data_IF_809448879208
#
_entry.id   IF_809448879208
#
_cell.length_a   1.000
_cell.length_b   1.000
_cell.length_c   1.000
_cell.angle_alpha   90.00
_cell.angle_beta   90.00
_cell.angle_gamma   90.00
#
_symmetry.space_group_name_H-M   'P 1'
#
loop_
_entity.id
_entity.type
_entity.pdbx_description
1 polymer ?
#
# COMPACT_ATOMS: atom_id res chain seq x y z
N UNK A 1 -56.91 45.88 17.92
CA UNK A 1 -55.83 46.44 17.05
C UNK A 1 -54.56 46.32 17.09
N UNK A 2 -54.06 45.64 15.74
CA UNK A 2 -52.66 45.22 15.23
C UNK A 2 -51.80 46.72 15.64
N UNK A 3 -50.62 46.04 16.31
CA UNK A 3 -49.79 46.72 16.92
C UNK A 3 -48.78 47.33 15.56
N UNK A 4 -48.11 48.39 15.57
CA UNK A 4 -47.06 49.26 14.34
C UNK A 4 -45.81 47.95 13.93
N UNK A 5 -45.84 47.42 14.63
CA UNK A 5 -44.72 45.71 14.47
C UNK A 5 -45.90 45.07 13.54
N UNK A 6 -47.11 44.65 13.88
CA UNK A 6 -47.50 43.19 13.16
C UNK A 6 -48.33 44.58 11.74
N UNK A 7 -48.28 45.59 11.95
CA UNK A 7 -48.63 46.38 10.38
C UNK A 7 -47.87 46.23 9.71
N UNK A 8 -46.36 46.24 10.17
CA UNK A 8 -45.28 47.43 9.25
C UNK A 8 -43.94 46.31 9.36
N UNK A 9 -43.23 45.32 10.48
CA UNK A 9 -43.00 44.78 10.69
C UNK A 9 -42.78 43.23 9.95
N UNK A 10 -44.10 42.61 10.31
CA UNK A 10 -44.55 41.63 9.56
C UNK A 10 -44.20 41.37 8.59
N UNK A 11 -45.35 42.48 7.67
CA UNK A 11 -44.58 42.39 5.99
C UNK A 11 -43.53 42.03 5.60
N UNK A 12 -43.28 43.46 6.27
CA UNK A 12 -41.52 43.91 5.56
C UNK A 12 -40.51 42.67 6.01
N UNK A 13 -40.48 41.95 7.09
CA UNK A 13 -40.05 40.85 7.04
C UNK A 13 -40.22 39.43 5.96
N UNK A 14 -41.97 39.28 5.74
CA UNK A 14 -42.01 38.65 4.54
C UNK A 14 -41.05 39.17 3.22
N UNK A 15 -41.11 40.19 2.79
CA UNK A 15 -40.81 40.63 1.86
C UNK A 15 -39.55 40.38 1.98
N UNK A 16 -38.70 40.80 2.75
CA UNK A 16 -37.07 40.67 2.78
C UNK A 16 -36.94 38.81 2.85
N UNK A 17 -37.08 38.19 3.27
CA UNK A 17 -36.94 36.67 3.14
C UNK A 17 -37.71 36.09 1.65
N UNK A 18 -38.67 36.77 1.25
CA UNK A 18 -38.91 36.52 -0.22
C UNK A 18 -38.22 36.96 -1.27
N UNK A 19 -37.48 38.19 -1.07
CA UNK A 19 -36.57 38.75 -1.71
C UNK A 19 -35.28 38.14 -1.78
N UNK A 20 -34.79 37.62 -0.55
CA UNK A 20 -34.07 36.58 -0.67
C UNK A 20 -33.81 35.81 -1.28
N UNK A 21 -35.11 34.81 -1.37
CA UNK A 21 -35.49 33.51 -1.96
C UNK A 21 -35.77 33.60 -3.69
N UNK A 22 -36.04 34.68 -3.54
CA UNK A 22 -36.48 35.01 -5.22
C UNK A 22 -34.84 35.27 -5.87
N UNK A 23 -33.98 36.36 -5.66
CA UNK A 23 -32.80 37.29 -5.84
C UNK A 23 -31.83 35.68 -5.81
N UNK A 24 -31.46 35.15 -4.54
CA UNK A 24 -30.73 33.75 -4.07
C UNK A 24 -30.89 32.14 -5.35
N UNK A 25 -32.46 32.24 -5.60
CA UNK A 25 -32.38 31.17 -6.87
C UNK A 25 -32.47 31.73 -8.11
N UNK A 26 -32.70 33.28 -8.33
CA UNK A 26 -32.34 33.70 -10.04
C UNK A 26 -30.78 33.56 -9.82
N UNK A 27 -30.53 34.15 -8.78
CA UNK A 27 -28.64 34.82 -9.26
C UNK A 27 -27.86 32.82 -8.17
N UNK A 28 -28.82 31.77 -8.49
CA UNK A 28 -27.80 30.59 -8.58
C UNK A 28 -26.86 30.73 -7.28
N UNK A 29 -27.41 31.58 -6.05
CA UNK A 29 -26.85 31.50 -4.54
C UNK A 29 -26.73 30.34 -4.18
N UNK A 30 -27.83 30.11 -4.13
CA UNK A 30 -28.01 28.50 -3.30
C UNK A 30 -27.41 27.20 -4.23
N UNK A 31 -26.66 27.57 -5.30
CA UNK A 31 -25.44 26.03 -5.75
C UNK A 31 -24.42 26.64 -4.92
N UNK A 32 -24.66 26.22 -3.42
CA UNK A 32 -23.21 25.45 -3.04
C UNK A 32 -23.12 24.49 -4.07
N UNK A 33 -21.66 25.42 -4.62
CA UNK A 33 -20.71 24.35 -5.36
C UNK A 33 -20.30 23.02 -5.19
N UNK A 34 -21.54 21.91 -5.00
CA UNK A 34 -20.96 20.19 -4.64
C UNK A 34 -20.08 20.71 -5.83
N UNK A 35 -18.95 21.03 -5.87
CA UNK A 35 -17.98 20.78 -6.80
C UNK A 35 -16.71 20.22 -5.97
N UNK A 36 -17.37 19.16 -5.19
CA UNK A 36 -16.63 18.00 -4.63
C UNK A 36 -17.94 16.97 -5.94
N UNK A 37 -17.82 16.84 -6.95
CA UNK A 37 -17.48 15.63 -8.11
C UNK A 37 -16.35 14.92 -7.70
N UNK A 38 -16.18 14.15 -6.37
CA UNK A 38 -15.91 13.10 -6.21
C UNK A 38 -15.74 12.19 -7.70
N UNK A 39 -14.66 11.92 -8.00
CA UNK A 39 -14.34 10.84 -9.06
C UNK A 39 -15.67 9.88 -8.60
N UNK A 40 -15.99 8.97 -9.40
CA UNK A 40 -16.57 7.54 -9.65
C UNK A 40 -15.65 6.69 -7.99
N UNK A 41 -16.48 6.78 -7.05
CA UNK A 41 -15.88 6.37 -6.10
C UNK A 41 -15.49 5.19 -6.48
N UNK A 42 -13.89 4.84 -5.79
CA UNK A 42 -13.19 3.82 -5.59
C UNK A 42 -13.29 2.90 -4.67
N UNK A 43 -14.18 1.89 -5.10
CA UNK A 43 -14.14 0.63 -4.48
C UNK A 43 -12.98 -0.30 -3.52
N UNK A 44 -12.85 -0.40 -2.27
CA UNK A 44 -11.76 -0.61 -1.97
C UNK A 44 -12.05 -1.96 -0.64
N UNK A 45 -11.71 -3.03 -1.60
CA UNK A 45 -12.51 -4.32 -0.59
C UNK A 45 -11.47 -5.20 0.43
N UNK A 46 -11.59 -5.10 1.61
CA UNK A 46 -10.77 -5.49 2.86
C UNK A 46 -10.83 -6.70 3.31
N UNK A 47 -9.98 -7.79 3.39
CA UNK A 47 -10.43 -8.95 4.05
C UNK A 47 -9.82 -9.32 4.97
N UNK A 48 -10.06 -8.95 5.95
CA UNK A 48 -8.80 -9.45 7.37
C UNK A 48 -9.47 -11.32 7.97
N UNK A 49 -8.24 -11.83 7.79
CA UNK A 49 -8.82 -13.80 8.14
C UNK A 49 -7.20 -14.30 8.97
N UNK A 50 -7.25 -15.62 8.95
CA UNK A 50 -6.28 -16.31 9.46
C UNK A 50 -6.88 -17.48 9.62
N UNK A 51 -5.82 -17.91 8.12
CA UNK A 51 -6.21 -19.20 7.40
C UNK A 51 -5.24 -20.05 7.76
N UNK A 52 -5.38 -21.24 8.76
CA UNK A 52 -4.28 -22.42 9.40
C UNK A 52 -3.48 -22.64 8.19
N UNK A 53 -4.26 -23.21 6.94
CA UNK A 53 -3.15 -23.91 5.67
C UNK A 53 -2.91 -22.87 4.77
N UNK A 54 -2.50 -21.51 5.35
CA UNK A 54 -1.23 -20.87 4.95
C UNK A 54 -0.41 -20.61 5.33
N UNK A 55 -0.34 -20.55 7.05
CA UNK A 55 0.87 -20.53 8.06
C UNK A 55 1.85 -21.11 7.47
N UNK A 56 2.13 -22.69 6.37
CA UNK A 56 3.26 -22.90 5.86
C UNK A 56 4.07 -22.07 4.90
N UNK A 57 3.22 -21.18 4.42
CA UNK A 57 3.42 -20.40 3.51
C UNK A 57 4.75 -19.02 4.00
N UNK A 58 4.04 -18.83 5.36
CA UNK A 58 4.94 -17.66 5.99
C UNK A 58 5.88 -18.40 7.04
N UNK A 59 5.99 -19.66 6.97
CA UNK A 59 7.18 -20.38 7.23
C UNK A 59 7.93 -20.87 6.21
N UNK A 60 8.12 -20.55 5.07
CA UNK A 60 8.95 -20.14 3.99
C UNK A 60 10.08 -19.19 4.30
N UNK A 61 11.39 -19.51 3.62
CA UNK A 61 12.56 -18.33 3.26
C UNK A 61 12.47 -17.12 3.57
N UNK A 62 11.36 -16.64 2.50
CA UNK A 62 10.92 -15.46 2.28
C UNK A 62 10.21 -15.24 3.48
N UNK A 63 9.81 -15.22 3.97
CA UNK A 63 8.66 -15.12 5.54
C UNK A 63 9.85 -15.06 6.77
N UNK A 64 10.33 -16.06 6.71
CA UNK A 64 11.19 -16.60 8.11
C UNK A 64 11.91 -15.31 8.68
N UNK A 65 12.46 -14.76 7.58
CA UNK A 65 12.97 -13.10 8.46
C UNK A 65 12.16 -12.28 9.14
N UNK A 66 11.18 -12.40 8.70
CA UNK A 66 10.07 -11.70 9.71
C UNK A 66 9.64 -11.95 10.92
N UNK A 67 9.24 -13.65 10.75
CA UNK A 67 9.19 -14.50 11.95
C UNK A 67 10.20 -15.02 12.76
N UNK A 68 11.29 -14.93 11.90
CA UNK A 68 12.23 -15.35 13.03
C UNK A 68 12.09 -16.73 13.55
N UNK A 69 11.52 -17.59 12.46
CA UNK A 69 11.28 -19.29 12.96
C UNK A 69 10.21 -19.13 13.99
N UNK A 70 9.60 -18.31 14.79
CA UNK A 70 8.59 -18.92 16.02
C UNK A 70 7.65 -19.59 14.66
N UNK A 71 6.92 -19.98 15.71
CA UNK A 71 5.84 -20.69 15.18
C UNK A 71 4.47 -19.88 15.06
N UNK A 72 3.43 -19.38 14.17
CA UNK A 72 2.32 -18.83 14.56
C UNK A 72 1.01 -19.65 14.75
N UNK A 73 -0.10 -19.34 14.96
CA UNK A 73 -1.14 -19.82 15.37
C UNK A 73 -2.53 -18.75 14.80
N UNK A 74 -3.52 -19.47 14.36
CA UNK A 74 -4.70 -18.52 13.84
C UNK A 74 -5.29 -18.43 15.19
N UNK A 75 -5.64 -17.02 14.47
CA UNK A 75 -6.74 -16.20 15.43
C UNK A 75 -8.06 -16.86 15.54
N UNK A 76 -8.99 -16.79 16.59
CA UNK A 76 -10.44 -17.32 17.10
C UNK A 76 -11.17 -16.58 16.26
N UNK A 77 -12.22 -16.92 16.13
CA UNK A 77 -12.99 -16.26 14.79
C UNK A 77 -14.18 -15.14 15.73
N UNK A 78 -13.94 -15.17 16.68
CA UNK A 78 -14.40 -13.93 17.86
C UNK A 78 -13.92 -13.25 17.71
N UNK A 79 -12.33 -13.61 17.98
CA UNK A 79 -11.26 -12.22 17.62
C UNK A 79 -10.91 -11.73 16.42
N UNK A 80 -10.84 -12.66 15.44
CA UNK A 80 -11.55 -12.05 13.93
C UNK A 80 -12.41 -11.00 13.60
N UNK A 81 -14.09 -11.49 14.34
CA UNK A 81 -15.30 -10.38 14.14
C UNK A 81 -14.81 -9.50 14.64
N UNK A 82 -14.09 -9.50 15.78
CA UNK A 82 -14.07 -7.60 16.55
C UNK A 82 -12.82 -6.94 15.53
N UNK A 83 -12.12 -7.94 15.08
CA UNK A 83 -10.73 -7.03 14.31
C UNK A 83 -11.68 -6.18 13.75
N UNK A 84 -12.16 -6.77 12.34
CA UNK A 84 -12.82 -6.72 11.27
C UNK A 84 -13.87 -5.38 11.84
N UNK A 85 -14.46 -5.87 12.78
CA UNK A 85 -15.54 -4.16 12.95
C UNK A 85 -15.19 -3.25 13.48
N UNK A 86 -13.69 -3.22 14.26
CA UNK A 86 -13.09 -2.45 15.06
C UNK A 86 -12.61 -1.21 13.20
N UNK A 87 -12.09 -2.35 13.01
CA UNK A 87 -11.08 -1.66 11.91
C UNK A 87 -12.13 -1.05 10.55
N UNK A 88 -12.94 -1.90 10.24
CA UNK A 88 -14.39 -0.97 9.74
C UNK A 88 -14.62 0.60 10.36
N UNK A 89 -14.72 0.22 11.87
CA UNK A 89 -15.57 1.68 12.18
C UNK A 89 -14.36 2.94 11.92
N UNK A 90 -13.39 1.87 12.28
CA UNK A 90 -12.19 3.21 12.66
C UNK A 90 -12.38 3.63 10.99
N UNK A 91 -11.69 2.92 9.93
CA UNK A 91 -11.83 3.47 8.03
C UNK A 91 -12.75 4.01 8.02
N UNK A 92 -14.50 3.61 8.29
CA UNK A 92 -15.46 4.46 7.90
C UNK A 92 -15.15 5.94 8.13
N UNK A 93 -14.70 5.98 9.47
CA UNK A 93 -14.14 7.61 10.45
C UNK A 93 -13.03 8.13 9.45
N UNK A 94 -11.69 7.83 9.16
CA UNK A 94 -11.22 8.17 8.65
C UNK A 94 -11.40 8.94 7.53
N UNK A 95 -11.80 7.64 6.40
CA UNK A 95 -12.17 7.97 4.88
C UNK A 95 -13.84 8.38 4.53
N UNK A 96 -14.35 9.04 4.97
CA UNK A 96 -15.65 9.71 5.52
C UNK A 96 -15.77 10.68 4.17
N UNK A 97 -14.68 11.64 4.12
CA UNK A 97 -14.91 12.85 3.26
C UNK A 97 -14.04 12.65 2.03
N UNK A 98 -13.67 11.33 1.86
CA UNK A 98 -12.87 10.95 0.38
C UNK A 98 -13.20 10.09 -0.73
N UNK A 99 -13.00 10.27 -1.88
CA UNK A 99 -13.55 9.16 -2.84
C UNK A 99 -13.52 7.78 -2.64
N UNK A 100 -13.23 7.52 -1.57
CA UNK A 100 -12.94 5.93 -1.13
C UNK A 100 -13.68 5.55 -0.60
N UNK A 101 -14.60 4.27 -0.81
CA UNK A 101 -15.40 3.68 -0.27
C UNK A 101 -14.79 2.19 0.02
N UNK A 102 -14.93 2.47 1.72
CA UNK A 102 -13.78 1.47 2.39
C UNK A 102 -14.81 0.24 2.85
N UNK A 103 -14.86 -1.06 2.11
CA UNK A 103 -15.24 -2.45 2.82
C UNK A 103 -14.76 -3.09 3.43
N UNK A 104 -15.39 -3.69 4.69
CA UNK A 104 -15.31 -5.04 5.27
C UNK A 104 -16.41 -5.71 5.59
N UNK A 105 -16.08 -6.92 4.74
CA UNK A 105 -17.46 -7.88 4.32
C UNK A 105 -17.11 -8.89 6.23
N UNK A 106 -18.38 -8.67 6.93
CA UNK A 106 -18.53 -9.41 8.37
C UNK A 106 -19.48 -10.30 8.10
N UNK A 107 -20.26 -10.77 7.14
CA UNK A 107 -21.19 -11.75 6.60
C UNK A 107 -20.53 -13.03 6.80
N UNK A 108 -20.97 -13.97 7.68
CA UNK A 108 -20.76 -15.46 7.66
C UNK A 108 -20.66 -15.98 6.08
N UNK A 109 -21.66 -15.30 5.31
CA UNK A 109 -21.56 -15.76 3.71
C UNK A 109 -20.19 -15.57 3.13
N UNK A 110 -19.97 -14.12 3.28
CA UNK A 110 -18.98 -13.24 2.44
C UNK A 110 -17.77 -13.83 3.18
N UNK A 111 -17.42 -13.95 4.30
CA UNK A 111 -16.40 -14.36 4.81
C UNK A 111 -15.84 -15.93 4.18
N UNK A 112 -16.78 -16.52 4.45
CA UNK A 112 -16.64 -18.10 4.27
C UNK A 112 -16.19 -18.27 3.03
N UNK A 113 -16.84 -17.24 1.48
CA UNK A 113 -16.62 -17.17 0.61
C UNK A 113 -15.14 -16.33 -0.10
N UNK A 114 -14.74 -15.52 0.66
CA UNK A 114 -13.30 -14.93 0.59
C UNK A 114 -12.18 -15.53 1.27
N UNK A 115 -12.51 -16.24 2.12
CA UNK A 115 -11.87 -17.37 3.02
C UNK A 115 -11.83 -18.96 1.64
N UNK A 116 -12.76 -19.31 1.03
CA UNK A 116 -12.85 -20.21 -0.33
C UNK A 116 -11.43 -20.07 -1.70
N UNK A 117 -11.72 -18.54 -1.67
CA UNK A 117 -11.19 -17.62 -2.38
C UNK A 117 -10.15 -17.12 -2.40
N UNK A 118 -9.23 -17.45 -1.93
CA UNK A 118 -8.32 -16.56 -1.23
C UNK A 118 -7.48 -16.39 -2.20
N UNK A 119 -6.53 -14.80 -2.12
CA UNK A 119 -5.68 -14.18 -2.64
C UNK A 119 -4.80 -13.75 -2.40
N UNK A 120 -4.16 -14.46 -0.91
CA UNK A 120 -3.27 -14.75 -0.52
C UNK A 120 -1.56 -14.53 -1.21
N UNK A 121 -1.38 -15.21 -2.20
CA UNK A 121 0.25 -15.20 -2.95
C UNK A 121 -0.05 -15.16 -4.57
N UNK A 122 1.28 -14.66 -4.51
CA UNK A 122 1.59 -14.84 -6.31
C UNK A 122 1.45 -16.09 -6.69
N UNK A 123 0.47 -16.87 -6.59
CA UNK A 123 0.04 -17.95 -7.49
C UNK A 123 -0.98 -18.17 -8.17
N UNK A 124 -0.33 -19.26 -8.94
CA UNK A 124 -2.21 -19.26 -10.33
C UNK A 124 -3.25 -20.07 -9.45
N UNK A 125 -3.70 -20.07 -8.10
CA UNK A 125 -4.69 -20.33 -7.76
C UNK A 125 -5.27 -18.57 -7.39
N UNK A 126 -4.23 -17.51 -6.63
CA UNK A 126 -4.82 -16.40 -6.05
C UNK A 126 -5.23 -15.85 -7.64
N UNK A 127 -4.17 -16.09 -8.68
CA UNK A 127 -4.69 -15.02 -9.94
C UNK A 127 -5.90 -15.30 -10.58
N UNK A 128 -6.07 -16.83 -10.36
CA UNK A 128 -7.29 -17.27 -10.84
C UNK A 128 -8.56 -16.69 -10.32
N UNK A 129 -8.54 -16.86 -8.28
CA UNK A 129 -9.39 -16.15 -7.42
C UNK A 129 -9.39 -14.47 -7.56
N UNK A 130 -8.87 -13.69 -7.91
CA UNK A 130 -8.97 -12.49 -8.17
C UNK A 130 -10.09 -11.91 -9.53
N UNK A 131 -10.26 -13.42 -10.30
CA UNK A 131 -11.20 -12.68 -11.30
C UNK A 131 -12.68 -13.52 -10.38
N UNK A 132 -12.56 -14.08 -9.55
CA UNK A 132 -13.99 -14.73 -8.97
C UNK A 132 -14.80 -13.45 -8.47
N UNK A 133 -13.47 -13.16 -7.24
CA UNK A 133 -13.78 -12.27 -6.42
C UNK A 133 -14.57 -10.73 -6.95
N UNK A 134 -13.70 -10.26 -7.70
CA UNK A 134 -13.90 -9.17 -8.59
C UNK A 134 -15.73 -8.78 -9.20
N UNK A 135 -15.63 -10.47 -9.81
CA UNK A 135 -17.30 -10.83 -10.16
C UNK A 135 -18.29 -10.54 -9.09
N UNK A 136 -18.32 -10.92 -7.98
CA UNK A 136 -19.17 -10.74 -6.86
C UNK A 136 -19.00 -9.60 -6.03
N UNK A 137 -18.19 -8.32 -6.23
CA UNK A 137 -17.64 -7.69 -5.34
C UNK A 137 -17.85 -6.40 -5.78
N UNK A 138 -17.32 -7.04 -7.16
CA UNK A 138 -16.81 -5.60 -7.99
C UNK A 138 -16.28 -3.88 -7.22
N UNK A 139 -15.00 -4.54 -6.80
CA UNK A 139 -14.24 -3.83 -6.17
C UNK A 139 -12.89 -3.03 -7.34
N UNK A 140 -12.63 -2.02 -6.92
CA UNK A 140 -11.52 -1.23 -7.80
C UNK A 140 -10.16 -1.90 -7.50
N UNK A 141 -10.00 -2.22 -5.76
CA UNK A 141 -9.08 -2.69 -5.21
C UNK A 141 -9.34 -3.67 -4.38
N UNK A 142 -8.45 -4.92 -3.74
CA UNK A 142 -8.59 -6.13 -2.86
C UNK A 142 -7.32 -6.17 -1.91
N UNK A 143 -7.49 -5.79 -0.60
CA UNK A 143 -6.58 -6.22 -0.11
C UNK A 143 -7.04 -7.71 1.12
N UNK A 144 -5.81 -8.59 0.77
CA UNK A 144 -6.21 -9.61 2.16
C UNK A 144 -5.33 -9.53 3.33
N UNK A 145 -5.55 -9.43 4.31
CA UNK A 145 -4.59 -9.33 5.64
C UNK A 145 -5.36 -10.76 6.12
N UNK A 146 -4.08 -11.19 6.24
CA UNK A 146 -3.87 -12.75 7.04
C UNK A 146 -2.68 -12.71 8.66
N UNK A 147 -3.63 -12.40 9.72
CA UNK A 147 -3.14 -11.99 10.80
C UNK A 147 -3.30 -13.32 11.62
N UNK A 148 -1.88 -13.56 12.06
CA UNK A 148 -1.67 -14.42 13.37
C UNK A 148 -1.07 -14.08 14.50
N UNK A 149 -1.34 -15.02 15.54
CA UNK A 149 0.04 -14.42 16.87
C UNK A 149 0.92 -15.59 17.09
N UNK A 150 1.84 -15.27 17.62
CA UNK A 150 2.94 -16.03 18.14
C UNK A 150 2.55 -17.35 19.00
N UNK A 151 3.02 -18.45 18.75
CA UNK A 151 2.52 -20.00 19.93
C UNK A 151 3.24 -19.12 20.84
N UNK A 152 4.36 -19.00 21.44
CA UNK A 152 5.08 -18.68 22.63
C UNK A 152 4.85 -17.45 23.31
N UNK A 153 3.72 -16.47 22.56
CA UNK A 153 3.14 -15.53 23.35
C UNK A 153 1.39 -15.67 23.75
N UNK A 154 0.81 -16.98 23.42
CA UNK A 154 -0.66 -17.30 24.13
C UNK A 154 -1.14 -16.92 25.57
N UNK A 155 0.07 -17.48 26.01
CA UNK A 155 -0.58 -16.77 27.65
C UNK A 155 -0.09 -15.56 27.86
N UNK A 156 0.69 -14.15 27.39
CA UNK A 156 1.23 -13.41 27.60
C UNK A 156 0.69 -12.44 27.88
N UNK A 157 0.84 -11.35 28.61
CA UNK A 157 -0.02 -10.39 28.69
C UNK A 157 0.09 -9.01 27.98
N UNK A 158 1.19 -9.71 26.91
CA UNK A 158 1.21 -8.76 25.88
C UNK A 158 1.81 -9.27 24.57
N UNK A 159 0.50 -9.65 23.91
CA UNK A 159 0.74 -10.97 22.43
C UNK A 159 1.09 -10.26 21.58
N UNK A 160 1.65 -11.09 20.70
CA UNK A 160 2.63 -10.39 19.71
C UNK A 160 2.35 -11.69 18.36
N UNK A 161 1.85 -10.32 17.37
CA UNK A 161 1.51 -10.65 16.11
C UNK A 161 2.26 -10.53 14.88
N UNK A 162 1.74 -11.28 13.60
CA UNK A 162 2.08 -11.31 12.85
C UNK A 162 1.25 -10.78 11.92
N UNK A 163 1.30 -10.01 10.85
CA UNK A 163 0.47 -10.12 9.57
C UNK A 163 1.07 -10.12 8.01
N UNK A 164 0.97 -10.97 7.50
CA UNK A 164 0.88 -10.51 5.45
C UNK A 164 -0.21 -9.61 4.99
N UNK A 165 0.51 -9.15 3.92
CA UNK A 165 -0.86 -8.67 3.24
C UNK A 165 -0.68 -8.90 1.21
N UNK A 166 -1.79 -8.98 1.11
CA UNK A 166 -1.88 -9.11 -0.45
C UNK A 166 -3.02 -8.32 -1.13
N UNK A 167 -2.45 -7.22 -1.69
CA UNK A 167 -3.02 -6.15 -2.84
C UNK A 167 -3.12 -6.17 -4.18
N UNK A 168 -4.28 -6.19 -4.62
CA UNK A 168 -4.85 -5.76 -6.07
C UNK A 168 -5.31 -4.88 -6.44
N UNK A 169 -4.49 -3.97 -7.43
CA UNK A 169 -5.46 -2.79 -8.04
C UNK A 169 -5.75 -2.64 -8.82
N UNK A 170 -6.50 -1.50 -9.32
CA UNK A 170 -6.72 -1.43 -10.58
C UNK A 170 -7.81 -2.92 -11.49
N UNK A 171 -8.65 -3.74 -10.24
CA UNK A 171 -9.43 -4.65 -10.96
C UNK A 171 -10.30 -4.21 -11.76
N UNK A 172 -10.42 -5.10 -13.32
CA UNK A 172 -10.09 -6.54 -12.67
C UNK A 172 -8.77 -6.99 -13.47
N UNK A 173 -7.81 -6.08 -14.07
CA UNK A 173 -6.59 -6.27 -14.00
C UNK A 173 -5.49 -6.74 -12.64
N UNK A 174 -4.70 -8.16 -13.05
CA UNK A 174 -4.13 -7.92 -12.20
C UNK A 174 -2.60 -8.19 -12.38
N UNK A 175 -2.36 -7.22 -13.30
CA UNK A 175 -0.87 -6.78 -13.35
C UNK A 175 -0.73 -5.83 -12.19
N UNK A 176 -1.41 -4.58 -11.18
CA UNK A 176 -0.90 -4.16 -10.74
C UNK A 176 -1.31 -4.59 -9.26
N UNK A 177 -0.40 -5.15 -8.24
CA UNK A 177 -0.26 -6.00 -7.36
C UNK A 177 0.91 -5.55 -6.55
N UNK A 178 0.96 -6.23 -5.16
CA UNK A 178 1.95 -5.73 -3.88
C UNK A 178 1.35 -6.62 -3.13
N UNK A 179 2.82 -6.79 -2.64
CA UNK A 179 2.54 -7.35 -0.85
C UNK A 179 3.48 -7.28 0.21
N UNK A 180 2.78 -6.91 1.47
CA UNK A 180 3.53 -6.43 2.82
C UNK A 180 3.57 -7.27 3.82
N UNK A 181 4.72 -7.33 4.42
CA UNK A 181 4.12 -8.47 6.33
C UNK A 181 4.53 -7.48 6.76
N UNK A 182 4.00 -7.58 8.45
CA UNK A 182 4.25 -6.81 9.10
C UNK A 182 4.92 -7.81 10.42
N UNK A 183 5.57 -7.89 11.31
CA UNK A 183 6.13 -8.20 12.60
C UNK A 183 5.67 -7.92 14.18
N UNK A 184 5.88 -8.77 15.59
CA UNK A 184 6.36 -8.20 16.29
C UNK A 184 5.54 -6.67 16.97
N UNK A 185 4.10 -6.35 16.42
CA UNK A 185 2.92 -5.69 17.19
C UNK A 185 2.20 -6.23 17.72
N UNK A 186 1.54 -5.43 18.63
CA UNK A 186 0.76 -5.76 20.28
C UNK A 186 -0.53 -5.42 19.78
N UNK A 187 -1.07 -4.35 18.77
CA UNK A 187 -2.06 -4.27 18.47
C UNK A 187 -2.55 -3.94 17.15
N UNK A 188 -3.32 -5.57 16.88
CA UNK A 188 -4.14 -5.67 15.53
C UNK A 188 -4.39 -4.50 14.72
N UNK A 189 -5.49 -3.89 15.36
CA UNK A 189 -6.09 -2.59 14.85
C UNK A 189 -5.45 -1.78 14.29
N UNK A 190 -4.80 -0.78 15.45
CA UNK A 190 -3.59 -0.02 14.71
C UNK A 190 -2.67 -0.27 14.12
N UNK A 191 -1.59 -1.24 13.32
CA UNK A 191 -1.11 -1.55 12.83
C UNK A 191 -2.24 -1.79 11.42
N UNK A 192 -3.81 -2.16 11.06
CA UNK A 192 -3.77 -2.47 10.62
C UNK A 192 -4.12 -1.24 9.76
N UNK A 193 -5.06 0.19 10.36
CA UNK A 193 -5.08 1.03 10.12
C UNK A 193 -4.24 1.61 9.86
N UNK A 194 -2.92 1.85 10.41
CA UNK A 194 -1.92 2.64 10.44
C UNK A 194 -0.94 2.13 8.57
N UNK A 195 -1.56 1.11 8.20
CA UNK A 195 -1.04 0.78 7.09
C UNK A 195 -2.16 0.95 6.14
N UNK A 196 -3.31 1.01 6.17
CA UNK A 196 -4.37 1.68 5.30
C UNK A 196 -3.88 2.94 5.62
N UNK A 197 -4.17 3.87 6.22
CA UNK A 197 -3.81 5.05 6.35
C UNK A 197 -2.67 5.49 4.96
N UNK A 198 -1.52 4.91 5.67
CA UNK A 198 -0.25 5.03 4.96
C UNK A 198 -0.43 5.21 3.57
N UNK A 199 -1.36 3.80 3.08
CA UNK A 199 -1.88 3.64 1.60
C UNK A 199 -2.32 4.55 0.83
N UNK A 200 -3.41 5.56 1.51
CA UNK A 200 -4.36 5.93 0.79
C UNK A 200 -4.35 7.93 1.67
N UNK A 201 -3.70 7.68 2.59
CA UNK A 201 -3.56 9.56 2.68
C UNK A 201 -2.60 10.25 1.67
N UNK A 202 -2.20 9.72 0.47
CA UNK A 202 -0.59 9.91 -0.12
C UNK A 202 0.38 9.11 -0.18
N UNK A 203 0.73 8.51 -1.25
CA UNK A 203 1.98 7.78 -1.22
C UNK A 203 3.29 8.66 -0.36
N UNK A 204 3.54 9.60 -0.26
CA UNK A 204 4.43 11.10 0.27
C UNK A 204 5.58 10.56 -1.20
N UNK A 205 4.71 10.05 -2.21
CA UNK A 205 5.98 10.58 -3.47
C UNK A 205 6.12 11.47 -3.99
N UNK A 206 7.94 11.66 -4.06
CA UNK A 206 8.32 12.92 -4.49
C UNK A 206 8.21 13.39 -5.68
N UNK A 207 8.99 12.27 -5.93
CA UNK A 207 9.43 12.18 -7.66
C UNK A 207 10.39 11.26 -7.97
N UNK A 208 11.31 11.12 -8.95
CA UNK A 208 12.10 9.92 -9.76
C UNK A 208 13.81 10.60 -9.18
N UNK A 209 14.61 9.74 -9.04
CA UNK A 209 16.13 10.07 -9.26
C UNK A 209 16.45 10.38 -10.53
N UNK A 210 17.17 11.39 -10.63
CA UNK A 210 17.36 11.91 -12.24
C UNK A 210 18.58 11.58 -12.50
N UNK A 211 19.28 12.20 -11.27
CA UNK A 211 20.94 11.48 -11.42
C UNK A 211 21.98 11.62 -9.82
N UNK A 212 23.52 10.87 -10.05
CA UNK A 212 23.68 10.68 -8.67
C UNK A 212 25.00 11.32 -9.09
N UNK A 213 25.76 12.18 -8.51
CA UNK A 213 27.08 12.27 -8.55
C UNK A 213 27.60 12.34 -7.17
N UNK A 214 28.89 11.56 -7.01
CA UNK A 214 29.26 10.85 -5.81
C UNK A 214 27.92 11.00 -4.61
N UNK A 215 28.09 11.09 -3.66
CA UNK A 215 26.81 11.23 -2.52
C UNK A 215 25.60 12.24 -2.55
N UNK A 216 25.48 12.83 -3.68
CA UNK A 216 24.38 13.90 -4.21
C UNK A 216 23.85 13.48 -5.02
N UNK A 217 22.28 13.40 -4.59
CA UNK A 217 20.88 12.46 -5.34
C UNK A 217 20.26 13.47 -6.03
N UNK A 218 20.71 13.79 -7.17
CA UNK A 218 19.55 14.51 -7.89
C UNK A 218 18.08 14.52 -8.06
N UNK A 219 16.91 14.68 -7.93
CA UNK A 219 15.65 14.40 -7.88
C UNK A 219 14.61 14.92 -8.50
N UNK A 220 14.27 14.80 -9.44
CA UNK A 220 13.18 15.71 -10.55
C UNK A 220 11.83 15.30 -9.52
N UNK A 221 11.18 16.63 -9.36
CA UNK A 221 10.11 16.39 -8.17
C UNK A 221 8.98 16.21 -9.15
N UNK A 222 7.96 15.61 -8.25
CA UNK A 222 6.31 15.69 -8.95
C UNK A 222 5.45 16.18 -8.24
N UNK A 223 6.37 16.20 -6.43
CA UNK A 223 5.18 16.87 -5.69
C UNK A 223 6.19 18.01 -4.96
N UNK A 224 5.62 19.49 -5.72
CA UNK A 224 6.43 20.93 -5.00
C UNK A 224 6.38 21.14 -3.61
N UNK A 225 5.61 20.63 -2.54
CA UNK A 225 5.82 20.82 -1.62
C UNK A 225 7.52 20.20 -0.67
N UNK A 226 8.05 19.43 -1.23
CA UNK A 226 9.32 19.09 -0.48
C UNK A 226 9.92 20.42 -0.06
N UNK A 227 10.46 20.63 0.85
CA UNK A 227 11.49 21.93 1.53
C UNK A 227 12.66 20.89 1.90
N UNK A 228 13.80 21.84 2.47
CA UNK A 228 15.03 21.68 2.68
C UNK A 228 15.32 21.07 3.79
N UNK A 229 15.91 20.39 4.42
CA UNK A 229 15.82 19.57 5.75
C UNK A 229 14.66 18.38 6.00
N UNK A 230 14.07 18.12 4.39
CA UNK A 230 13.08 17.30 4.92
C UNK A 230 14.22 15.99 4.61
N UNK A 231 13.55 15.17 5.26
CA UNK A 231 14.03 13.15 4.95
C UNK A 231 13.37 12.45 4.23
N UNK A 232 13.82 12.26 2.99
CA UNK A 232 13.61 11.49 2.00
C UNK A 232 14.11 9.70 1.97
N UNK A 233 13.02 9.05 1.61
CA UNK A 233 13.53 7.26 1.16
C UNK A 233 13.27 6.73 -0.37
N UNK A 234 14.03 6.87 -1.09
CA UNK A 234 14.80 5.93 -2.24
C UNK A 234 14.24 4.68 -2.34
N UNK A 235 13.70 4.19 -3.23
CA UNK A 235 13.24 2.72 -3.52
C UNK A 235 14.12 2.81 -5.03
N UNK A 236 15.12 1.57 -5.37
CA UNK A 236 15.60 0.81 -6.82
C UNK A 236 14.47 0.36 -7.46
N UNK A 237 13.88 0.77 -8.81
CA UNK A 237 13.18 0.60 -9.61
C UNK A 237 13.31 -0.11 -10.36
N UNK A 238 12.55 -1.75 -10.75
CA UNK A 238 13.15 -2.19 -11.94
C UNK A 238 12.23 -2.46 -12.71
N UNK A 239 12.56 -1.49 -13.93
CA UNK A 239 11.56 -1.50 -15.34
C UNK A 239 12.07 -3.05 -16.44
N UNK A 240 11.11 -3.69 -16.53
CA UNK A 240 11.39 -4.87 -17.31
C UNK A 240 11.17 -4.69 -19.04
N UNK A 241 10.75 -3.24 -19.16
CA UNK A 241 10.58 -2.98 -20.52
C UNK A 241 11.73 -2.30 -20.60
N UNK A 242 13.16 -2.01 -20.15
CA UNK A 242 14.59 -1.84 -20.20
C UNK A 242 15.37 -2.91 -20.03
N UNK A 243 16.50 -2.14 -18.69
CA UNK A 243 17.04 -3.21 -18.00
C UNK A 243 16.56 -3.39 -17.07
N UNK A 244 15.74 -3.59 -16.60
CA UNK A 244 15.60 -3.96 -15.36
C UNK A 244 15.95 -4.84 -14.97
N UNK A 245 15.59 -6.27 -15.75
CA UNK A 245 16.18 -7.60 -15.44
C UNK A 245 17.77 -7.42 -15.32
N UNK A 246 18.73 -7.05 -16.20
CA UNK A 246 19.73 -6.78 -15.77
C UNK A 246 19.94 -6.29 -14.72
N UNK A 247 19.57 -4.95 -14.79
CA UNK A 247 19.89 -4.55 -12.90
C UNK A 247 19.42 -4.83 -11.83
N UNK A 248 18.39 -5.78 -12.15
CA UNK A 248 18.05 -6.40 -10.35
C UNK A 248 19.30 -7.91 -10.50
N UNK A 249 19.56 -8.32 -11.55
CA UNK A 249 20.82 -9.09 -11.66
C UNK A 249 21.90 -8.84 -10.65
N UNK A 250 22.69 -7.70 -11.31
CA UNK A 250 23.90 -7.31 -10.65
C UNK A 250 23.28 -6.99 -9.41
N UNK A 251 22.42 -5.81 -8.96
CA UNK A 251 22.47 -5.54 -7.61
C UNK A 251 22.38 -7.05 -6.54
N UNK A 252 21.68 -7.67 -7.06
CA UNK A 252 21.48 -9.28 -6.23
C UNK A 252 22.99 -10.26 -6.26
N UNK A 253 23.40 -10.07 -7.34
CA UNK A 253 24.94 -10.52 -7.33
C UNK A 253 26.25 -9.82 -6.14
N UNK A 254 25.54 -8.48 -6.85
CA UNK A 254 26.67 -7.98 -5.59
C UNK A 254 26.02 -8.12 -3.91
N UNK A 255 24.79 -8.44 -3.72
CA UNK A 255 24.42 -8.71 -2.72
C UNK A 255 24.93 -10.00 -2.22
N UNK A 256 24.66 -10.86 -3.04
CA UNK A 256 25.92 -12.21 -2.36
C UNK A 256 27.24 -12.16 -2.14
N UNK A 257 27.57 -11.04 -3.02
CA UNK A 257 29.17 -11.15 -2.82
C UNK A 257 29.48 -10.53 -1.15
N UNK A 258 28.56 -9.10 -1.16
CA UNK A 258 28.19 -8.44 0.28
C UNK A 258 28.32 -9.29 1.46
N UNK A 259 27.23 -10.21 1.22
CA UNK A 259 26.48 -11.24 2.32
C UNK A 259 27.56 -12.33 2.46
N UNK A 260 28.35 -13.02 1.58
CA UNK A 260 29.18 -14.16 1.32
C UNK A 260 30.38 -13.76 2.49
N UNK A 261 30.57 -12.53 3.55
CA UNK A 261 31.56 -12.46 4.35
C UNK A 261 30.68 -12.62 5.86
N UNK A 262 28.99 -13.27 5.88
CA UNK A 262 28.40 -13.47 7.03
C UNK A 262 28.34 -14.92 7.30
N UNK A 263 28.42 -15.53 8.41
CA UNK A 263 28.14 -17.02 8.19
C UNK A 263 26.56 -17.42 9.23
N UNK A 264 26.03 -16.14 9.10
CA UNK A 264 24.60 -16.01 10.32
C UNK A 264 23.66 -17.11 9.25
N UNK A 265 22.63 -17.12 10.20
CA UNK A 265 21.62 -17.81 8.95
C UNK A 265 20.73 -16.97 8.36
N UNK A 266 20.51 -16.16 8.83
CA UNK A 266 19.84 -14.92 7.79
C UNK A 266 20.62 -14.60 6.25
N UNK A 267 21.68 -14.24 6.45
CA UNK A 267 22.66 -13.91 5.31
C UNK A 267 22.78 -15.20 4.37
N UNK A 268 22.58 -16.30 5.16
CA UNK A 268 22.72 -17.57 4.10
C UNK A 268 21.74 -17.65 3.71
N UNK A 269 20.40 -17.53 4.32
CA UNK A 269 18.88 -17.82 3.20
C UNK A 269 18.87 -16.54 2.54
N UNK A 270 19.44 -15.09 2.63
CA UNK A 270 19.13 -14.32 2.16
C UNK A 270 19.81 -14.66 0.60
N UNK A 271 21.46 -15.28 0.51
CA UNK A 271 21.87 -15.55 -0.65
C UNK A 271 21.50 -16.93 -1.44
N UNK A 272 20.48 -17.65 -0.82
CA UNK A 272 19.58 -18.74 -1.36
C UNK A 272 18.61 -18.01 -2.06
N UNK A 273 17.82 -17.29 -1.59
CA UNK A 273 17.03 -16.39 -2.01
C UNK A 273 17.09 -15.65 -3.26
N UNK A 274 18.34 -15.10 -3.35
CA UNK A 274 19.16 -14.20 -4.36
C UNK A 274 19.71 -14.92 -5.27
N UNK A 275 19.93 -16.25 -5.54
CA UNK A 275 20.07 -17.33 -6.03
C UNK A 275 19.22 -17.51 -6.90
N UNK A 276 18.21 -18.24 -6.18
CA UNK A 276 16.62 -18.54 -6.77
C UNK A 276 16.09 -17.54 -7.42
N UNK A 277 16.42 -16.19 -7.16
CA UNK A 277 15.73 -14.93 -7.93
C UNK A 277 16.38 -14.88 -9.33
N UNK A 278 17.56 -14.37 -9.63
CA UNK A 278 18.31 -14.62 -10.32
C UNK A 278 18.07 -15.94 -11.44
N UNK A 279 18.37 -17.21 -11.08
CA UNK A 279 17.60 -18.03 -11.93
C UNK A 279 16.12 -18.17 -12.67
N UNK A 280 15.40 -17.79 -11.87
CA UNK A 280 14.18 -16.92 -12.00
C UNK A 280 13.94 -16.32 -13.28
N UNK A 281 14.85 -15.45 -12.65
CA UNK A 281 15.13 -13.87 -13.75
C UNK A 281 15.68 -14.50 -15.43
N UNK A 282 16.44 -15.06 -15.30
CA UNK A 282 17.49 -16.05 -16.01
C UNK A 282 16.53 -16.92 -17.06
N UNK A 283 15.61 -17.97 -16.49
CA UNK A 283 14.90 -18.78 -17.00
C UNK A 283 13.46 -17.96 -18.01
N UNK A 284 13.36 -17.02 -16.90
CA UNK A 284 11.55 -16.62 -17.50
C UNK A 284 10.59 -17.15 -16.57
N UNK A 285 10.45 -17.94 -15.17
CA UNK A 285 9.86 -18.48 -14.58
C UNK A 285 8.85 -17.52 -13.38
N UNK A 286 7.85 -18.13 -13.08
CA UNK A 286 6.76 -17.26 -11.77
C UNK A 286 6.55 -15.52 -12.07
N UNK A 287 7.15 -14.78 -11.36
CA UNK A 287 6.88 -13.42 -11.62
C UNK A 287 8.06 -12.87 -12.58
N UNK A 288 8.62 -13.61 -13.23
CA UNK A 288 9.83 -13.38 -13.82
C UNK A 288 9.62 -13.39 -15.60
N UNK A 289 8.96 -14.07 -15.79
CA UNK A 289 8.06 -14.71 -17.08
C UNK A 289 8.29 -13.94 -18.14
N UNK A 290 8.83 -14.31 -19.53
CA UNK A 290 9.39 -13.46 -20.59
C UNK A 290 8.17 -13.22 -21.37
N UNK A 291 6.91 -14.25 -21.46
CA UNK A 291 5.67 -13.96 -22.76
C UNK A 291 4.92 -14.74 -21.58
N UNK A 292 3.55 -14.33 -21.59
CA UNK A 292 2.46 -14.92 -21.39
C UNK A 292 1.85 -15.24 -22.34
N UNK A 293 0.69 -16.48 -21.73
CA UNK A 293 0.12 -17.43 -22.41
C UNK A 293 -0.75 -17.08 -24.02
N UNK A 294 -0.61 -15.58 -24.00
CA UNK A 294 -1.23 -14.37 -25.17
C UNK A 294 -0.21 -14.40 -26.21
N UNK A 295 1.54 -14.71 -25.93
CA UNK A 295 2.52 -14.00 -25.98
C UNK A 295 2.74 -12.74 -26.10
N UNK A 296 2.46 -11.84 -24.96
CA UNK A 296 2.66 -10.73 -24.44
C UNK A 296 4.08 -10.47 -23.77
N UNK A 297 4.48 -9.73 -24.08
CA UNK A 297 5.99 -9.59 -23.45
C UNK A 297 5.76 -8.96 -21.64
N UNK A 298 6.74 -9.99 -20.94
CA UNK A 298 6.47 -9.06 -19.50
C UNK A 298 6.88 -7.50 -19.60
N UNK A 299 6.90 -6.49 -19.59
CA UNK A 299 6.98 -5.07 -19.47
C UNK A 299 6.54 -4.59 -17.53
N UNK A 300 6.97 -5.51 -16.97
CA UNK A 300 6.04 -5.21 -15.54
C UNK A 300 7.31 -4.30 -15.00
N UNK A 301 7.26 -3.19 -14.43
CA UNK A 301 7.28 -2.52 -13.24
C UNK A 301 7.08 -2.56 -11.75
N UNK A 302 8.38 -2.47 -11.10
CA UNK A 302 8.51 -2.74 -9.46
C UNK A 302 9.08 -2.33 -8.83
N UNK A 303 9.41 -2.54 -7.36
CA UNK A 303 10.83 -1.71 -6.58
C UNK A 303 10.95 -3.28 -5.49
N UNK A 304 11.57 -3.75 -4.97
CA UNK A 304 11.87 -4.82 -4.08
C UNK A 304 12.24 -4.44 -2.60
N UNK A 305 11.77 -3.36 -2.27
CA UNK A 305 12.30 -2.35 -0.90
C UNK A 305 14.08 -2.33 -1.10
N UNK A 306 14.81 -2.50 -1.80
CA UNK A 306 15.97 -1.91 -1.19
C UNK A 306 15.83 -0.02 -1.16
N UNK A 307 16.20 0.22 -0.21
CA UNK A 307 15.75 1.11 0.41
C UNK A 307 16.84 2.01 0.73
N UNK A 308 17.00 3.21 0.50
CA UNK A 308 18.49 4.23 0.88
C UNK A 308 17.40 5.51 1.55
N UNK A 309 18.13 6.15 2.48
CA UNK A 309 17.48 7.00 3.03
C UNK A 309 18.60 8.49 2.38
N UNK A 310 17.96 9.66 2.52
CA UNK A 310 17.99 10.82 1.56
C UNK A 310 17.51 12.42 2.64
N UNK A 311 18.44 13.11 2.44
CA UNK A 311 18.30 14.14 3.49
C UNK A 311 18.42 14.91 1.75
N UNK A 312 17.03 16.09 1.94
CA UNK A 312 17.01 17.17 1.19
C UNK A 312 18.24 18.45 1.79
N UNK A 313 19.14 18.98 0.77
CA UNK A 313 19.80 20.13 1.37
C UNK A 313 20.19 21.37 0.15
N UNK A 314 19.10 21.19 -0.50
CA UNK A 314 19.02 22.65 -1.57
C UNK A 314 17.81 22.22 -2.64
N UNK A 315 17.18 23.44 -3.05
CA UNK A 315 15.98 22.81 -4.61
C UNK A 315 16.53 24.14 -5.51
N UNK A 316 16.61 23.57 -6.87
CA UNK A 316 16.83 24.07 -7.67
C UNK A 316 15.76 24.01 -8.73
N UNK A 317 15.36 25.06 -8.90
CA UNK A 317 14.04 25.94 -10.17
C UNK A 317 12.98 24.87 -9.49
N UNK A 318 12.07 24.94 -8.76
CA UNK A 318 10.99 24.72 -8.17
C UNK A 318 10.77 22.59 -8.34
N UNK A 319 11.24 22.41 -9.60
CA UNK A 319 11.49 20.89 -9.94
C UNK A 319 12.74 19.93 -9.86
N UNK A 320 13.80 20.49 -9.39
CA UNK A 320 14.74 19.50 -8.84
C UNK A 320 15.14 19.58 -7.28
N UNK A 321 14.95 18.78 -7.14
CA UNK A 321 15.91 18.81 -5.44
C UNK A 321 17.22 18.20 -5.36
N UNK A 322 18.20 18.69 -4.67
CA UNK A 322 19.24 17.86 -4.53
C UNK A 322 19.15 17.41 -2.69
N UNK A 323 19.95 16.03 -2.38
CA UNK A 323 19.68 15.32 -1.34
C UNK A 323 21.06 14.70 -1.30
N UNK A 324 21.38 14.53 -0.28
CA UNK A 324 22.63 13.56 0.35
C UNK A 324 22.17 12.64 0.88
N UNK A 325 22.67 11.65 0.19
CA UNK A 325 22.55 10.03 1.05
C UNK A 325 23.19 10.05 2.47
N UNK A 326 21.87 9.68 3.29
CA UNK A 326 22.17 9.51 4.91
C UNK A 326 22.37 8.17 5.38
N UNK A 327 21.72 7.14 4.77
CA UNK A 327 21.72 5.87 5.01
C UNK A 327 21.65 4.96 3.78
N UNK A 328 22.50 3.75 3.53
CA UNK A 328 21.77 2.67 2.58
C UNK A 328 21.64 1.02 3.24
N UNK A 329 20.32 0.98 3.41
CA UNK A 329 19.97 0.07 4.33
C UNK A 329 20.54 -1.28 3.29
N UNK A 330 20.89 -1.14 1.73
CA UNK A 330 21.54 -2.17 1.12
C UNK A 330 22.84 -1.52 0.60
N UNK A 331 23.90 -1.61 1.37
CA UNK A 331 25.17 -1.16 0.75
C UNK A 331 25.68 -1.61 -0.48
N UNK A 332 25.31 -2.57 -1.02
CA UNK A 332 25.74 -3.35 -2.29
C UNK A 332 24.57 -3.08 -3.16
N UNK A 333 23.42 -2.11 -3.22
CA UNK A 333 22.71 -1.73 -4.42
C UNK A 333 22.61 -0.24 -4.35
N UNK A 334 22.58 -0.58 -5.78
CA UNK A 334 23.05 1.08 -6.85
C UNK A 334 22.08 1.48 -6.73
N UNK A 335 22.62 2.86 -6.59
CA UNK A 335 21.04 3.94 -6.72
C UNK A 335 21.03 4.47 -8.41
N UNK A 336 19.98 4.28 -9.01
CA UNK A 336 20.02 4.95 -10.61
C UNK A 336 19.06 5.55 -11.02
N UNK A 337 18.97 6.35 -12.24
CA UNK A 337 18.18 7.37 -12.25
C UNK A 337 16.32 6.71 -12.78
N UNK A 338 15.22 6.86 -12.47
CA UNK A 338 14.33 6.51 -12.24
C UNK A 338 13.71 5.83 -10.98
N UNK A 339 14.79 5.59 -9.79
CA UNK A 339 14.47 5.05 -8.66
C UNK A 339 13.11 5.92 -8.02
N UNK A 340 12.46 5.94 -7.47
CA UNK A 340 11.35 6.34 -7.18
C UNK A 340 11.62 6.64 -5.53
N UNK A 341 11.24 8.25 -5.44
CA UNK A 341 11.23 8.83 -3.83
C UNK A 341 10.59 8.94 -3.27
N UNK A 342 9.71 8.75 -1.48
CA UNK A 342 8.97 9.47 -1.22
C UNK A 342 9.57 9.86 0.15
N UNK A 343 8.44 10.73 1.04
CA UNK A 343 8.89 10.89 2.29
C UNK A 343 8.68 9.93 3.11
N UNK A 344 10.26 9.91 4.00
CA UNK A 344 10.34 8.78 4.82
C UNK A 344 9.06 8.82 5.94
#
# INVERSE_FOLDING_TARGET
EWTKVEKVGIPVNVLFIAGILFFGDSLNIWNLEVNKMFPTSEKVLIHITSLPGDIDKYMGEDHYKKIKGRKLIPLSINKLDSVRKNIESILLGEFIDTALEMEIKNSSEDVTFLNKYSVLSFDDLSFSNVSINYKRFKCNRLHYINVYQYEKELDSSRPKYYFSEMRWNKLPSSGWNGSFAQSDFTNIEDQIFGFMREMYSGSGQVGTVLSIEDEIVYIKLNNLKIKENMNLAGESLYDFSKDGRKDRIDDLTNGITYLSNYSDTTSQLQIKLYNDEILSIQNGTGFNWFFDKEGNKNMRKFTTGFIYKLKVVDLHSDSIAVTKITELSYPYVKIRAGDQIRVE
#
